data_IF_866123120023
#
_entry.id   IF_866123120023
#
_cell.length_a   1.000
_cell.length_b   1.000
_cell.length_c   1.000
_cell.angle_alpha   90.00
_cell.angle_beta   90.00
_cell.angle_gamma   90.00
#
_symmetry.space_group_name_H-M   'P 1'
#
loop_
_entity.id
_entity.type
_entity.pdbx_description
1 polymer ?
#
# COMPACT_ATOMS: atom_id res chain seq x y z
N UNK A 1 -14.21 30.82 -78.77
CA UNK A 1 -14.19 32.09 -79.30
C UNK A 1 -13.61 32.82 -77.65
N UNK A 2 -12.37 33.55 -77.26
CA UNK A 2 -11.73 34.28 -76.36
C UNK A 2 -11.09 33.45 -75.09
N UNK A 3 -9.78 33.31 -75.08
CA UNK A 3 -8.91 33.59 -74.25
C UNK A 3 -9.09 34.91 -73.21
N UNK A 4 -8.77 34.34 -72.20
CA UNK A 4 -7.96 35.46 -71.22
C UNK A 4 -7.06 34.67 -70.35
N UNK A 5 -5.86 35.25 -70.31
CA UNK A 5 -4.34 35.12 -69.86
C UNK A 5 -4.55 35.90 -68.29
N UNK A 6 -3.63 35.25 -67.72
CA UNK A 6 -2.88 36.23 -66.31
C UNK A 6 -2.51 35.62 -65.46
N UNK A 7 -2.12 35.49 -64.46
CA UNK A 7 -0.76 36.20 -64.32
C UNK A 7 0.39 35.12 -63.22
N UNK A 8 1.23 35.05 -63.36
CA UNK A 8 2.31 34.26 -62.34
C UNK A 8 2.62 35.39 -61.22
N UNK A 9 2.79 35.24 -60.29
CA UNK A 9 2.92 35.75 -58.83
C UNK A 9 3.92 35.29 -58.17
N UNK A 10 5.20 35.12 -58.08
CA UNK A 10 6.69 34.51 -57.46
C UNK A 10 6.21 35.36 -56.37
N UNK A 11 6.06 34.66 -55.43
CA UNK A 11 6.09 35.13 -53.88
C UNK A 11 7.25 34.29 -52.97
N UNK A 12 8.63 34.90 -52.84
CA UNK A 12 10.03 34.05 -52.37
C UNK A 12 9.13 34.27 -50.90
N UNK A 13 9.12 33.18 -50.01
CA UNK A 13 9.11 33.18 -48.59
C UNK A 13 10.39 32.98 -47.77
N UNK A 14 10.85 33.90 -47.26
CA UNK A 14 11.71 33.69 -46.16
C UNK A 14 11.48 32.37 -45.23
N UNK A 15 12.80 31.44 -44.80
CA UNK A 15 12.28 30.74 -44.20
C UNK A 15 13.06 31.34 -42.80
N UNK A 16 12.18 32.07 -42.09
CA UNK A 16 12.73 32.12 -40.44
C UNK A 16 12.60 31.02 -39.68
N UNK A 17 14.06 30.15 -39.62
CA UNK A 17 14.01 29.46 -38.97
C UNK A 17 14.24 29.78 -36.97
N UNK A 18 12.61 29.53 -36.67
CA UNK A 18 12.50 29.98 -35.38
C UNK A 18 12.96 28.53 -34.40
N UNK A 19 14.03 28.79 -34.04
CA UNK A 19 14.26 28.21 -32.45
C UNK A 19 13.71 28.13 -31.60
N UNK A 20 12.88 27.76 -31.42
CA UNK A 20 12.02 27.58 -29.62
C UNK A 20 12.32 26.24 -28.79
N UNK A 21 12.89 27.67 -27.83
CA UNK A 21 12.93 26.92 -26.52
C UNK A 21 12.03 25.74 -25.86
N UNK A 22 12.03 24.58 -25.89
CA UNK A 22 10.97 23.95 -25.33
C UNK A 22 11.34 24.65 -23.65
N UNK A 23 10.16 25.43 -23.10
CA UNK A 23 10.07 25.95 -21.72
C UNK A 23 9.46 24.47 -21.20
N UNK A 24 10.35 23.93 -20.54
CA UNK A 24 9.62 22.79 -19.40
C UNK A 24 8.36 23.46 -18.87
N UNK A 25 7.28 22.73 -19.04
CA UNK A 25 6.13 22.51 -18.19
C UNK A 25 6.37 22.23 -16.99
N UNK A 26 6.29 22.83 -16.13
CA UNK A 26 5.98 22.25 -14.52
C UNK A 26 5.35 21.02 -14.48
N UNK A 27 6.10 20.06 -14.37
CA UNK A 27 5.18 19.23 -13.51
C UNK A 27 4.08 19.29 -12.72
N UNK A 28 2.82 19.08 -12.91
CA UNK A 28 1.67 19.44 -12.08
C UNK A 28 2.21 18.42 -10.59
N UNK A 29 2.30 19.54 -9.86
CA UNK A 29 2.74 18.72 -8.54
C UNK A 29 0.70 18.21 -8.36
N UNK A 30 0.69 17.24 -7.99
CA UNK A 30 -0.83 16.77 -7.34
C UNK A 30 -0.63 16.64 -6.21
N UNK A 31 -1.31 18.12 -5.54
CA UNK A 31 -1.78 18.08 -4.39
C UNK A 31 -2.58 17.06 -3.54
N UNK A 32 -1.69 16.26 -3.10
CA UNK A 32 -2.31 15.57 -2.43
C UNK A 32 -3.25 15.56 -1.29
N UNK A 33 -4.46 15.74 -1.22
CA UNK A 33 -5.58 15.84 -0.46
C UNK A 33 -4.89 15.60 1.16
N UNK A 34 -4.96 16.37 2.25
CA UNK A 34 -4.62 16.07 3.59
C UNK A 34 -6.06 15.22 4.39
N UNK A 35 -7.20 15.05 3.46
CA UNK A 35 -8.30 14.56 4.27
C UNK A 35 -8.46 13.15 3.96
N UNK A 36 -9.02 12.19 4.26
CA UNK A 36 -9.14 11.38 3.70
C UNK A 36 -10.29 10.76 2.55
N UNK A 37 -10.35 10.74 1.86
CA UNK A 37 -11.59 9.98 1.08
C UNK A 37 -11.99 8.90 0.71
N UNK A 38 -13.08 8.18 0.96
CA UNK A 38 -13.46 6.63 1.13
C UNK A 38 -13.79 6.40 -0.33
N UNK A 39 -13.19 5.38 -0.50
CA UNK A 39 -13.30 4.84 -2.62
C UNK A 39 -13.73 3.03 -1.71
N UNK A 40 -14.10 2.78 -3.29
CA UNK A 40 -14.49 1.43 -3.32
C UNK A 40 -13.21 0.58 -3.49
N UNK A 41 -13.16 -0.34 -2.94
CA UNK A 41 -12.03 -1.26 -3.74
C UNK A 41 -11.41 -1.52 -4.99
N UNK A 42 -12.63 -1.35 -5.80
CA UNK A 42 -12.28 -1.63 -7.00
C UNK A 42 -11.43 -0.31 -7.51
N UNK A 43 -11.39 0.89 -7.09
CA UNK A 43 -10.84 2.01 -7.18
C UNK A 43 -9.37 2.33 -6.79
N UNK A 44 -8.50 1.22 -5.80
CA UNK A 44 -7.44 1.29 -5.57
C UNK A 44 -6.70 0.92 -6.90
N UNK A 45 -6.01 2.24 -6.96
CA UNK A 45 -5.35 1.78 -8.53
C UNK A 45 -3.52 1.93 -7.76
N UNK A 46 -3.24 0.61 -7.63
CA UNK A 46 -2.04 0.17 -7.22
C UNK A 46 -1.63 -0.88 -7.57
N UNK A 47 -0.20 -0.74 -7.82
CA UNK A 47 0.65 -2.42 -8.56
C UNK A 47 0.56 -2.47 -7.06
N UNK A 48 0.06 -3.79 -7.04
CA UNK A 48 0.08 -4.64 -5.65
C UNK A 48 1.22 -5.75 -5.05
N UNK A 49 1.91 -5.77 -6.18
CA UNK A 49 3.47 -6.48 -6.31
C UNK A 49 4.19 -5.39 -5.68
N UNK A 50 4.43 -4.32 -5.96
CA UNK A 50 5.39 -3.11 -5.93
C UNK A 50 4.92 -2.48 -4.38
N UNK A 51 3.44 -2.52 -3.87
CA UNK A 51 3.11 -2.21 -2.27
C UNK A 51 3.41 -2.87 -1.99
N UNK A 52 3.69 -4.27 -1.82
CA UNK A 52 4.18 -5.09 -0.77
C UNK A 52 5.47 -5.49 -0.47
N UNK A 53 5.69 -5.66 -1.73
CA UNK A 53 7.62 -5.82 -1.57
C UNK A 53 8.18 -4.70 -1.94
N UNK A 54 8.25 -3.97 -2.10
CA UNK A 54 9.24 -2.63 -2.65
C UNK A 54 8.55 -1.44 -1.33
N UNK A 55 7.31 -1.20 -1.75
CA UNK A 55 6.85 -0.13 -0.74
C UNK A 55 6.22 -0.13 0.94
N UNK A 56 6.30 -1.94 0.91
CA UNK A 56 6.23 -1.90 2.51
C UNK A 56 4.28 -1.57 2.74
N UNK A 57 4.04 -2.49 3.57
CA UNK A 57 2.64 -2.26 4.26
C UNK A 57 2.81 -1.77 5.69
N UNK A 58 2.27 -0.89 6.62
CA UNK A 58 2.01 -1.06 7.97
C UNK A 58 0.50 -1.75 8.27
N UNK A 59 0.69 -3.42 8.93
CA UNK A 59 -0.41 -4.09 9.18
C UNK A 59 -0.39 -3.28 10.91
N UNK A 60 -1.66 -3.25 11.49
CA UNK A 60 -2.17 -2.76 12.48
C UNK A 60 -3.45 -3.56 12.78
N UNK A 61 -3.50 -4.08 13.96
CA UNK A 61 -4.41 -4.97 14.60
C UNK A 61 -5.01 -4.62 16.25
N UNK A 62 -5.84 -4.87 16.56
CA UNK A 62 -6.62 -4.21 17.83
C UNK A 62 -7.60 -2.78 17.68
N UNK A 63 -8.02 -2.31 18.56
CA UNK A 63 -8.56 -1.47 19.23
C UNK A 63 -8.05 -0.20 19.74
N UNK A 64 -8.49 0.75 19.20
CA UNK A 64 -8.18 2.15 20.50
C UNK A 64 -6.59 2.15 20.62
N UNK A 65 -6.57 1.77 21.99
CA UNK A 65 -5.05 2.18 22.74
C UNK A 65 -4.61 0.49 23.18
N UNK A 66 -5.58 -0.41 23.09
CA UNK A 66 -5.06 -1.64 22.68
C UNK A 66 -4.67 -2.14 21.46
N UNK A 67 -4.05 -1.79 20.77
CA UNK A 67 -3.33 -2.12 19.21
C UNK A 67 -1.59 -2.42 19.51
N UNK A 68 -1.46 -3.19 18.06
CA UNK A 68 -0.02 -3.68 17.60
C UNK A 68 0.11 -3.17 16.41
N UNK A 69 1.20 -2.63 15.78
CA UNK A 69 1.24 -2.78 14.28
C UNK A 69 2.93 -3.44 13.84
N UNK A 70 3.03 -3.94 12.71
CA UNK A 70 4.21 -4.41 12.51
C UNK A 70 4.06 -4.03 10.96
N UNK A 71 5.59 -3.66 10.60
CA UNK A 71 5.67 -3.80 8.41
C UNK A 71 5.39 -4.92 8.18
N UNK A 72 4.92 -4.81 6.94
CA UNK A 72 4.88 -6.28 6.44
C UNK A 72 5.10 -6.08 4.75
N UNK A 73 5.90 -7.10 4.43
CA UNK A 73 6.38 -7.14 2.88
C UNK A 73 5.75 -8.27 1.93
N UNK A 74 4.85 -9.68 2.68
CA UNK A 74 4.28 -10.35 2.01
C UNK A 74 2.88 -10.02 2.03
N UNK A 75 1.94 -10.20 1.15
CA UNK A 75 0.95 -10.10 0.64
C UNK A 75 0.03 -9.94 -0.77
N UNK A 76 -1.27 -9.33 -0.77
CA UNK A 76 -1.84 -9.48 -2.18
C UNK A 76 -3.46 -8.45 -1.96
N UNK A 77 -4.00 -8.46 -2.60
CA UNK A 77 -5.23 -7.36 -3.83
C UNK A 77 -5.60 -9.01 -3.92
N UNK A 78 -6.81 -9.17 -3.92
CA UNK A 78 -8.11 -10.46 -4.50
C UNK A 78 -9.02 -10.17 -4.48
N UNK A 79 -9.74 -11.33 -4.92
CA UNK A 79 -11.12 -11.86 -4.68
C UNK A 79 -11.12 -13.01 -4.27
N UNK A 80 -12.01 -13.35 -3.55
CA UNK A 80 -12.39 -14.81 -2.83
C UNK A 80 -14.29 -14.55 -2.51
N UNK A 81 -14.70 -15.06 -2.95
CA UNK A 81 -16.15 -15.80 -2.82
C UNK A 81 -17.09 -14.73 -3.44
N UNK A 82 -16.65 -14.24 -4.54
CA UNK A 82 -17.38 -12.71 -4.74
C UNK A 82 -16.99 -11.37 -4.05
N UNK A 83 -15.92 -11.45 -3.22
CA UNK A 83 -15.69 -10.77 -2.15
C UNK A 83 -14.50 -10.14 -2.41
N UNK A 84 -14.03 -8.73 -2.87
CA UNK A 84 -12.20 -8.33 -2.64
C UNK A 84 -11.56 -8.22 -1.29
N UNK A 85 -10.66 -8.81 -1.63
CA UNK A 85 -10.08 -9.12 -0.30
C UNK A 85 -8.39 -8.85 -0.31
N UNK A 86 -7.70 -8.45 0.87
CA UNK A 86 -6.29 -8.57 0.83
C UNK A 86 -5.90 -9.74 1.54
N UNK A 87 -5.00 -10.38 1.36
CA UNK A 87 -4.11 -11.71 1.88
C UNK A 87 -2.46 -11.25 2.21
N UNK A 88 -2.61 -11.48 3.55
CA UNK A 88 -1.64 -11.43 4.40
C UNK A 88 -0.47 -12.15 5.20
N UNK A 89 0.70 -12.01 5.35
CA UNK A 89 1.24 -13.16 6.38
C UNK A 89 1.91 -13.03 7.43
N UNK A 90 1.76 -13.63 8.59
CA UNK A 90 2.12 -12.88 9.77
C UNK A 90 2.53 -14.43 10.56
N UNK A 91 4.32 -14.45 10.89
CA UNK A 91 4.57 -15.19 11.90
C UNK A 91 3.93 -15.28 13.60
N UNK A 92 3.78 -16.58 13.38
CA UNK A 92 3.33 -17.00 15.02
C UNK A 92 4.22 -16.46 16.07
N UNK A 93 5.40 -15.92 15.87
CA UNK A 93 6.86 -14.97 16.96
C UNK A 93 6.23 -13.64 17.10
N UNK A 94 5.77 -12.97 16.01
CA UNK A 94 4.95 -11.57 15.78
C UNK A 94 4.18 -11.03 16.84
N UNK A 95 4.08 -10.30 17.83
CA UNK A 95 3.23 -9.59 18.66
C UNK A 95 1.99 -9.30 18.29
N UNK A 96 1.98 -8.78 17.21
CA UNK A 96 0.79 -8.65 16.38
C UNK A 96 0.36 -9.71 15.81
N UNK A 97 0.47 -11.02 15.86
CA UNK A 97 0.30 -12.36 15.81
C UNK A 97 -1.20 -12.17 17.04
N UNK A 98 -0.63 -12.11 18.09
CA UNK A 98 -1.68 -12.06 19.06
C UNK A 98 -3.01 -11.17 18.88
N UNK A 99 -2.73 -10.17 18.79
CA UNK A 99 -4.16 -9.33 18.08
C UNK A 99 -4.77 -9.45 16.76
N UNK A 100 -3.94 -10.10 16.11
CA UNK A 100 -4.95 -10.50 14.57
C UNK A 100 -5.82 -11.61 15.56
N UNK A 101 -5.02 -12.57 16.41
CA UNK A 101 -6.09 -13.89 16.81
C UNK A 101 -7.46 -13.12 17.75
N UNK A 102 -6.90 -12.31 18.56
CA UNK A 102 -8.30 -11.81 19.58
C UNK A 102 -8.92 -10.90 18.57
N UNK A 103 -8.76 -10.08 17.76
CA UNK A 103 -9.67 -9.25 17.03
C UNK A 103 -10.05 -9.82 15.46
N UNK A 104 -11.75 -9.41 15.19
CA UNK A 104 -12.00 -10.03 14.12
C UNK A 104 -11.48 -8.68 12.78
N UNK A 105 -10.97 -7.53 12.98
CA UNK A 105 -10.79 -6.73 11.77
C UNK A 105 -9.40 -6.86 11.81
N UNK A 106 -8.31 -5.79 10.60
CA UNK A 106 -7.37 -5.73 10.92
C UNK A 106 -7.10 -4.03 9.98
N UNK A 107 -6.19 -3.80 9.83
CA UNK A 107 -6.21 -2.64 8.63
C UNK A 107 -4.45 -2.84 7.98
N UNK A 108 -4.64 -2.64 6.62
CA UNK A 108 -3.19 -2.32 6.12
C UNK A 108 -3.14 -1.13 5.47
N UNK A 109 -1.89 0.01 6.01
CA UNK A 109 -1.89 1.00 5.89
C UNK A 109 -0.57 1.30 4.89
N UNK A 110 -0.93 1.76 3.33
CA UNK A 110 0.04 2.22 2.47
C UNK A 110 0.89 4.16 3.02
N UNK A 111 2.32 4.22 3.04
CA UNK A 111 2.76 5.29 3.26
C UNK A 111 4.04 6.09 1.88
N UNK A 112 3.81 7.18 1.95
CA UNK A 112 4.69 8.33 0.76
C UNK A 112 5.98 7.51 1.75
N UNK A 113 7.28 7.69 0.52
CA UNK A 113 8.54 7.10 0.70
C UNK A 113 9.41 7.75 1.59
N UNK A 114 8.92 8.91 2.08
CA UNK A 114 9.25 9.87 3.24
C UNK A 114 9.17 9.14 4.69
N UNK A 115 8.00 8.13 4.94
CA UNK A 115 8.10 7.42 5.93
C UNK A 115 8.68 5.84 6.06
N UNK A 116 9.55 5.90 5.28
CA UNK A 116 10.35 4.53 4.97
C UNK A 116 10.88 4.03 6.52
N UNK A 117 12.13 5.00 7.00
CA UNK A 117 12.35 4.68 7.59
C UNK A 117 12.09 4.03 9.19
N UNK A 118 10.24 5.02 9.03
CA UNK A 118 9.38 4.45 10.03
C UNK A 118 9.14 3.11 9.82
N UNK A 119 8.54 2.83 8.96
CA UNK A 119 7.94 1.06 8.60
C UNK A 119 9.00 0.60 9.33
N UNK A 120 10.75 0.89 8.60
CA UNK A 120 11.75 0.09 9.07
C UNK A 120 12.26 -0.21 10.13
N UNK A 121 12.13 0.52 11.16
CA UNK A 121 12.17 0.63 12.71
C UNK A 121 10.86 -0.24 13.17
N UNK A 122 9.32 0.30 12.82
CA UNK A 122 8.26 -0.56 12.54
C UNK A 122 8.48 -2.44 12.44
N UNK A 123 9.15 -2.59 11.82
CA UNK A 123 9.48 -4.04 11.66
C UNK A 123 10.49 -4.90 12.05
N UNK A 124 11.53 -3.98 12.83
CA UNK A 124 12.45 -4.28 13.49
C UNK A 124 11.92 -4.49 14.68
N UNK A 125 11.33 -3.59 16.05
CA UNK A 125 10.83 -3.37 17.24
C UNK A 125 9.48 -4.60 17.54
N UNK A 126 9.87 -4.89 18.56
CA UNK A 126 8.62 -5.63 19.08
C UNK A 126 7.67 -4.88 20.03
N UNK A 127 6.21 -4.80 19.94
CA UNK A 127 5.78 -4.18 21.02
C UNK A 127 5.30 -4.69 22.26
N UNK A 128 5.97 -5.63 22.56
CA UNK A 128 6.24 -6.73 24.09
C UNK A 128 7.24 -5.57 24.44
N UNK A 129 8.11 -5.09 24.22
CA UNK A 129 9.57 -4.33 24.53
C UNK A 129 9.00 -2.83 24.54
N UNK A 130 8.99 -2.39 23.54
CA UNK A 130 8.98 -0.87 23.28
C UNK A 130 7.35 -0.30 22.78
N UNK A 131 7.00 1.15 22.94
CA UNK A 131 5.89 1.28 22.65
C UNK A 131 5.95 1.87 21.32
N UNK A 132 5.65 1.00 20.45
CA UNK A 132 5.92 1.22 18.88
C UNK A 132 5.33 2.87 18.23
N UNK A 133 4.12 3.10 18.92
CA UNK A 133 2.92 4.36 18.47
C UNK A 133 4.16 5.54 18.81
N UNK A 134 4.57 5.42 20.10
CA UNK A 134 5.55 6.67 20.45
C UNK A 134 7.06 6.43 19.71
N UNK A 135 7.86 5.49 19.46
CA UNK A 135 9.33 5.29 18.85
C UNK A 135 9.02 5.36 17.60
N UNK A 136 7.85 5.30 16.75
CA UNK A 136 8.23 5.57 15.23
C UNK A 136 7.00 6.97 15.15
N UNK A 137 6.54 7.76 16.16
CA UNK A 137 6.32 9.10 15.49
C UNK A 137 5.25 9.09 14.56
N UNK A 138 4.31 8.04 14.34
CA UNK A 138 3.31 8.27 13.48
C UNK A 138 2.09 8.41 14.63
N UNK A 139 1.21 9.11 13.56
CA UNK A 139 0.03 9.79 14.69
C UNK A 139 -1.18 8.74 14.59
N UNK A 140 -1.87 7.74 14.97
CA UNK A 140 -2.85 6.96 15.19
C UNK A 140 -4.45 7.40 15.16
N UNK A 141 -4.78 7.65 14.09
CA UNK A 141 -6.17 7.51 13.78
C UNK A 141 -7.07 6.37 13.90
N UNK A 142 -8.07 6.58 14.16
CA UNK A 142 -9.52 5.32 14.62
C UNK A 142 -10.63 5.45 13.20
N UNK A 143 -10.57 3.98 12.80
CA UNK A 143 -12.01 3.78 11.94
C UNK A 143 -13.41 4.03 12.85
N UNK A 144 -14.75 4.03 12.28
CA UNK A 144 -15.40 4.21 12.93
C UNK A 144 -15.48 2.95 13.54
N UNK A 145 -15.15 1.57 13.04
CA UNK A 145 -14.87 0.44 13.91
C UNK A 145 -14.18 0.49 14.77
N UNK A 146 -13.31 1.11 15.19
CA UNK A 146 -12.25 1.59 16.19
C UNK A 146 -10.84 0.84 15.49
N UNK A 147 -10.58 0.40 14.33
CA UNK A 147 -9.62 -0.18 13.95
C UNK A 147 -8.35 1.26 13.86
N UNK A 148 -7.01 1.16 13.94
CA UNK A 148 -5.92 2.21 13.99
C UNK A 148 -5.92 2.32 12.03
N UNK A 149 -5.57 3.53 12.29
CA UNK A 149 -5.38 3.82 10.34
C UNK A 149 -4.47 5.39 10.76
N UNK A 150 -3.29 5.69 10.03
CA UNK A 150 -2.21 6.67 10.29
C UNK A 150 -2.22 7.92 9.84
N UNK A 151 -2.11 8.85 10.47
CA UNK A 151 -2.34 10.52 9.74
C UNK A 151 -1.39 10.53 8.50
N UNK A 152 -0.54 9.95 9.01
CA UNK A 152 0.57 10.17 7.66
C UNK A 152 0.47 8.98 6.61
N UNK A 153 -0.50 8.06 6.37
CA UNK A 153 -0.70 7.10 5.72
C UNK A 153 -1.13 7.83 4.14
N UNK A 154 -0.72 7.40 3.13
CA UNK A 154 -1.86 7.83 1.91
C UNK A 154 -2.94 6.67 1.14
N UNK A 155 -2.82 5.69 1.94
CA UNK A 155 -4.42 4.51 1.92
C UNK A 155 -4.28 3.65 2.60
N UNK A 156 -5.21 3.50 3.31
CA UNK A 156 -5.75 2.95 4.49
C UNK A 156 -6.94 1.96 4.01
N UNK A 157 -6.66 0.56 3.77
CA UNK A 157 -7.50 -0.86 3.76
C UNK A 157 -8.20 -1.11 4.91
N UNK A 158 -9.33 -1.30 5.30
CA UNK A 158 -9.77 -1.94 6.78
C UNK A 158 -10.70 -3.31 6.27
N UNK A 159 -10.19 -4.37 7.03
CA UNK A 159 -10.54 -5.73 6.80
C UNK A 159 -10.85 -5.99 7.77
N UNK A 160 -12.23 -7.30 7.55
CA UNK A 160 -12.57 -7.98 8.43
C UNK A 160 -12.20 -9.41 7.90
N UNK A 161 -11.93 -10.30 8.66
CA UNK A 161 -10.98 -11.65 8.77
C UNK A 161 -12.38 -12.59 8.04
N UNK A 162 -11.35 -13.10 6.93
CA UNK A 162 -12.49 -14.44 6.42
C UNK A 162 -11.71 -15.68 6.28
N UNK A 163 -10.75 -16.06 6.42
CA UNK A 163 -9.72 -17.06 6.65
C UNK A 163 -8.72 -17.06 7.44
N UNK A 164 -8.03 -17.92 8.10
CA UNK A 164 -6.93 -18.15 8.28
C UNK A 164 -6.38 -19.25 8.44
N UNK A 165 -5.30 -19.60 8.39
CA UNK A 165 -4.31 -20.74 8.39
C UNK A 165 -3.08 -20.93 8.44
N UNK A 166 -2.41 -21.56 9.54
CA UNK A 166 -0.55 -21.58 9.00
C UNK A 166 -0.40 -22.21 7.68
N UNK A 167 0.67 -21.81 7.18
CA UNK A 167 1.26 -22.42 5.91
C UNK A 167 1.61 -23.93 6.47
N UNK A 168 1.69 -24.57 5.89
CA UNK A 168 2.00 -26.49 5.75
C UNK A 168 2.90 -26.29 5.55
N UNK A 169 4.39 -26.79 6.41
CA UNK A 169 5.20 -27.17 5.88
C UNK A 169 5.77 -28.12 5.12
N UNK A 170 5.12 -29.01 4.85
CA UNK A 170 5.17 -30.09 4.30
C UNK A 170 4.64 -30.10 2.68
N UNK A 171 4.20 -29.21 2.51
CA UNK A 171 3.40 -28.58 1.52
C UNK A 171 4.69 -27.26 0.40
N UNK A 172 5.65 -27.14 1.63
CA UNK A 172 6.45 -26.12 1.17
C UNK A 172 7.68 -26.93 -0.10
N UNK A 173 8.12 -26.20 -0.90
CA UNK A 173 9.68 -26.42 -1.21
C UNK A 173 10.42 -26.40 -0.51
N UNK A 174 11.62 -27.25 -0.97
CA UNK A 174 12.67 -27.82 0.03
C UNK A 174 13.07 -26.67 0.56
N UNK A 175 13.79 -25.47 -0.05
CA UNK A 175 14.27 -24.10 0.75
C UNK A 175 13.18 -23.53 1.41
N UNK A 176 12.44 -23.42 1.01
CA UNK A 176 11.63 -22.38 2.27
C UNK A 176 10.94 -23.40 3.30
N UNK A 177 10.84 -24.54 3.49
CA UNK A 177 11.21 -25.59 4.46
C UNK A 177 12.18 -25.49 5.26
N UNK A 178 13.55 -25.74 4.81
CA UNK A 178 14.76 -25.40 5.56
C UNK A 178 15.26 -24.09 5.80
N UNK A 179 14.48 -22.25 5.06
CA UNK A 179 14.55 -21.37 5.32
C UNK A 179 13.89 -21.31 6.99
N UNK A 180 12.90 -22.34 6.94
CA UNK A 180 11.79 -21.78 8.58
C UNK A 180 12.71 -22.81 9.46
N UNK A 181 13.12 -24.27 9.61
CA UNK A 181 14.30 -24.50 10.17
C UNK A 181 15.26 -24.36 10.72
N UNK A 182 16.15 -23.13 9.75
CA UNK A 182 17.32 -22.78 10.03
C UNK A 182 16.70 -21.14 11.33
N UNK A 183 16.39 -20.72 10.38
CA UNK A 183 15.67 -19.57 11.11
C UNK A 183 14.68 -19.59 12.76
N UNK A 184 14.89 -20.75 13.02
CA UNK A 184 13.77 -21.21 13.95
C UNK A 184 12.47 -20.26 14.12
N UNK A 185 11.93 -20.05 13.69
CA UNK A 185 11.05 -19.03 13.26
C UNK A 185 10.01 -19.70 12.99
N UNK A 186 8.56 -18.99 13.82
CA UNK A 186 7.59 -19.39 13.68
C UNK A 186 6.53 -19.56 12.49
N UNK A 187 5.74 -20.67 12.14
CA UNK A 187 5.14 -20.39 10.99
C UNK A 187 4.63 -19.54 10.38
N UNK A 188 4.66 -19.07 9.30
CA UNK A 188 3.74 -17.72 9.03
C UNK A 188 2.18 -18.49 8.67
N UNK A 189 1.33 -17.81 9.34
CA UNK A 189 -0.22 -17.71 9.14
C UNK A 189 -0.58 -16.49 8.02
N UNK A 190 -1.49 -17.62 6.92
CA UNK A 190 -2.00 -16.77 5.57
C UNK A 190 -3.27 -16.26 6.60
N UNK A 191 -3.76 -14.82 6.73
CA UNK A 191 -4.90 -13.90 7.27
C UNK A 191 -5.34 -13.83 5.68
N UNK A 192 -7.14 -13.98 5.47
CA UNK A 192 -7.59 -12.97 4.00
C UNK A 192 -8.63 -12.47 4.82
N UNK A 193 -8.47 -11.20 4.43
CA UNK A 193 -9.46 -9.97 5.42
C UNK A 193 -10.23 -9.36 3.89
N UNK A 194 -11.64 -9.61 4.37
CA UNK A 194 -12.71 -9.13 3.11
C UNK A 194 -12.48 -7.39 3.51
N UNK A 195 -12.20 -6.72 2.12
CA UNK A 195 -11.93 -5.32 2.13
C UNK A 195 -13.32 -4.65 2.27
N UNK A 196 -13.58 -4.16 3.84
CA UNK A 196 -14.91 -3.04 3.92
C UNK A 196 -14.97 -1.92 3.72
N UNK A 197 -13.52 -1.24 4.34
CA UNK A 197 -13.63 0.06 3.72
C UNK A 197 -11.99 0.36 3.22
N UNK A 198 -11.77 1.34 2.52
CA UNK A 198 -10.91 1.85 1.97
C UNK A 198 -11.33 3.70 2.13
N UNK A 199 -9.62 4.22 2.56
CA UNK A 199 -9.60 5.61 2.31
C UNK A 199 -8.26 5.87 1.91
N UNK A 200 -8.49 6.89 0.67
CA UNK A 200 -7.38 7.45 -0.07
C UNK A 200 -7.19 8.68 0.51
N UNK A 201 -5.81 9.48 0.22
CA UNK A 201 -5.40 11.03 0.07
C UNK A 201 -4.86 11.40 -0.92
#
# INVERSE_FOLDING_TARGET
>A
MKLKQIALGVFAALLLASCGNKANEPEAKTQTSDTWQEIKPQEIDVNAVKMFADDWMLLSAGKDTSMNMMTIAWGGLGELWGKPVVTIYVSTDRYTYKFLEENEYFTVTAFPEQYRDKLQYLGSVSGRDEDKVKGSGLTPEFTKLGNPIYKEANLAIECKKLYAEPLNKDLMPLEQRQWYDEKKQGVHVMYIGEIVNVWKK
#
